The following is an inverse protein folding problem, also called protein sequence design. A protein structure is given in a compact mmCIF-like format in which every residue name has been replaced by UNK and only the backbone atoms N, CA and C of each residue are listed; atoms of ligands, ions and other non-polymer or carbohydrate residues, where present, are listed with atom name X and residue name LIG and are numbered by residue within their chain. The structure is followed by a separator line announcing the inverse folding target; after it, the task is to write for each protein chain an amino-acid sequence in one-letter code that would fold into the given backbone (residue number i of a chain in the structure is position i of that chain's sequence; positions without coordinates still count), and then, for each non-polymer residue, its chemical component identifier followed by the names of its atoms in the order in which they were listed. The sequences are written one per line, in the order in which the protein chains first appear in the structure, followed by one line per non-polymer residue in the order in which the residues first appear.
data_IF_538514197415
#
_entry.id   IF_538514197415
#
_cell.length_a   1.000
_cell.length_b   1.000
_cell.length_c   1.000
_cell.angle_alpha   90.00
_cell.angle_beta   90.00
_cell.angle_gamma   90.00
#
_symmetry.space_group_name_H-M   'P 1'
#
loop_
_entity.id
_entity.type
_entity.pdbx_description
1 polymer ?
#
# COMPACT_ATOMS: atom_id res chain seq x y z
N UNK A 1 -9.00 -23.21 3.76
CA UNK A 1 -8.84 -21.86 4.13
C UNK A 1 -7.43 -21.66 4.11
N UNK A 2 -6.80 -21.19 2.61
CA UNK A 2 -5.31 -20.46 2.55
C UNK A 2 -4.48 -19.72 2.76
N UNK A 3 -3.69 -19.45 3.76
CA UNK A 3 -2.74 -18.48 3.59
C UNK A 3 -2.00 -17.61 3.04
N UNK A 4 -1.61 -16.90 2.70
CA UNK A 4 -1.57 -15.92 1.64
C UNK A 4 -0.37 -14.77 2.45
N UNK A 5 0.96 -14.63 2.33
CA UNK A 5 2.17 -13.28 2.61
C UNK A 5 1.81 -12.49 2.30
N UNK A 6 1.60 -11.68 2.12
CA UNK A 6 1.62 -10.58 1.26
C UNK A 6 2.87 -9.36 1.91
N UNK A 7 3.87 -9.06 0.80
CA UNK A 7 4.71 -7.91 1.22
C UNK A 7 4.93 -6.55 0.44
N UNK A 8 5.65 -5.45 1.61
CA UNK A 8 5.20 -4.35 0.89
C UNK A 8 6.78 -4.22 0.42
N UNK A 9 6.87 -3.62 -1.13
CA UNK A 9 8.62 -3.62 -0.85
C UNK A 9 8.99 -1.81 -1.90
N UNK A 10 9.72 -1.52 -1.31
CA UNK A 10 10.36 0.21 -1.43
C UNK A 10 11.39 -0.26 -2.50
N UNK A 11 11.57 0.56 -3.44
CA UNK A 11 13.10 0.62 -4.01
C UNK A 11 13.71 1.53 -3.01
N UNK A 12 14.90 1.62 -2.91
CA UNK A 12 15.65 2.16 -2.36
C UNK A 12 15.86 3.77 -3.44
N UNK A 13 15.52 4.82 -3.21
CA UNK A 13 15.57 5.83 -3.56
C UNK A 13 16.41 7.36 -3.28
N UNK A 14 17.00 8.21 -3.80
CA UNK A 14 17.68 9.34 -3.36
C UNK A 14 16.57 10.53 -3.22
N UNK A 15 16.88 11.44 -2.55
CA UNK A 15 16.40 12.22 -1.84
C UNK A 15 15.99 13.72 -3.73
N UNK A 16 14.76 13.97 -3.53
CA UNK A 16 14.18 14.06 -4.80
C UNK A 16 13.69 13.43 -6.28
N UNK A 17 14.19 12.25 -5.87
CA UNK A 17 13.58 11.26 -6.92
C UNK A 17 12.15 10.51 -6.00
N UNK A 18 11.21 10.30 -7.31
CA UNK A 18 9.77 9.50 -7.31
C UNK A 18 9.75 8.28 -6.41
N UNK A 19 9.38 7.82 -5.24
CA UNK A 19 9.74 6.71 -4.73
C UNK A 19 8.23 5.91 -5.07
N UNK A 20 8.17 4.71 -5.79
CA UNK A 20 7.51 3.84 -5.94
C UNK A 20 7.28 2.48 -4.81
N UNK A 21 6.07 2.65 -3.95
CA UNK A 21 6.10 1.25 -3.24
C UNK A 21 4.67 0.30 -4.53
N UNK A 22 5.47 -1.11 -4.31
CA UNK A 22 5.03 -1.99 -4.84
C UNK A 22 4.20 -3.09 -3.85
N UNK A 23 2.85 -3.01 -3.96
CA UNK A 23 2.55 -4.59 -3.12
C UNK A 23 2.65 -5.86 -3.89
N UNK A 24 3.60 -6.81 -3.68
CA UNK A 24 3.68 -7.75 -3.96
C UNK A 24 2.86 -9.32 -3.63
N UNK A 25 2.15 -9.83 -4.04
CA UNK A 25 1.10 -10.82 -4.62
C UNK A 25 1.65 -11.89 -5.36
N UNK A 26 1.41 -12.92 -5.03
CA UNK A 26 1.79 -14.12 -5.95
C UNK A 26 0.58 -14.06 -6.95
N UNK A 27 1.39 -14.26 -8.35
CA UNK A 27 0.83 -13.75 -9.63
C UNK A 27 -0.77 -14.69 -9.96
N UNK A 28 -1.00 -16.47 -9.20
CA UNK A 28 -2.11 -16.46 -9.68
C UNK A 28 -3.49 -15.67 -9.10
N UNK A 29 -3.17 -15.36 -7.97
CA UNK A 29 -4.35 -14.30 -7.30
C UNK A 29 -3.94 -12.69 -7.81
N UNK A 30 -3.72 -12.40 -8.34
CA UNK A 30 -3.16 -11.23 -9.00
C UNK A 30 -4.31 -10.42 -9.18
N UNK A 31 -5.10 -11.17 -10.32
CA UNK A 31 -6.01 -10.55 -10.93
C UNK A 31 -7.24 -10.82 -10.35
N UNK A 32 -7.40 -11.21 -9.18
CA UNK A 32 -8.49 -10.94 -8.32
C UNK A 32 -8.35 -10.20 -6.93
N UNK A 33 -7.67 -9.91 -6.36
CA UNK A 33 -7.08 -8.61 -5.50
C UNK A 33 -6.75 -7.65 -5.92
N UNK A 34 -7.15 -6.76 -5.00
CA UNK A 34 -6.55 -4.94 -5.33
C UNK A 34 -6.56 -3.83 -4.29
N UNK A 35 -5.29 -3.21 -4.06
CA UNK A 35 -4.71 -2.81 -3.08
C UNK A 35 -6.01 -1.57 -2.69
N UNK A 36 -6.09 -1.95 -0.93
CA UNK A 36 -7.13 -0.84 -0.70
C UNK A 36 -6.91 0.48 0.44
N UNK A 37 -5.47 -0.02 0.64
CA UNK A 37 -4.81 1.03 1.45
C UNK A 37 -3.93 0.32 1.82
N UNK A 38 -2.86 2.04 1.97
CA UNK A 38 -1.25 1.19 2.81
C UNK A 38 -1.13 2.07 3.85
N UNK A 39 -0.54 1.25 5.07
CA UNK A 39 -0.36 1.56 6.84
C UNK A 39 1.14 1.70 7.00
N UNK A 40 0.97 3.33 7.15
CA UNK A 40 2.33 3.73 7.31
C UNK A 40 2.35 3.93 9.11
N UNK A 41 3.54 3.82 9.43
CA UNK A 41 3.91 3.64 10.93
C UNK A 41 2.91 3.06 12.01
N UNK A 42 2.49 2.15 11.61
CA UNK A 42 1.32 1.20 12.31
C UNK A 42 -0.33 2.44 12.41
N UNK A 43 -0.37 3.36 12.12
CA UNK A 43 -0.95 4.31 12.39
C UNK A 43 -2.17 4.99 11.69
N UNK A 44 -1.67 5.18 10.16
CA UNK A 44 -2.25 5.88 9.45
C UNK A 44 -2.39 5.05 8.17
N UNK A 45 -3.86 5.22 7.57
CA UNK A 45 -3.99 4.52 7.02
C UNK A 45 -4.27 5.64 5.52
N UNK A 46 -3.42 5.08 4.31
CA UNK A 46 -3.59 6.32 3.26
C UNK A 46 -4.22 5.67 2.03
N UNK A 47 -5.51 6.26 1.60
CA UNK A 47 -6.41 5.56 0.38
C UNK A 47 -6.08 6.09 -0.71
N UNK A 48 -6.66 5.35 -1.54
CA UNK A 48 -6.56 5.66 -3.12
C UNK A 48 -7.29 7.09 -2.95
N UNK A 49 -6.83 7.83 -4.17
CA UNK A 49 -7.14 9.22 -3.91
C UNK A 49 -6.85 9.75 -5.52
N UNK A 50 -7.65 10.12 -6.36
CA UNK A 50 -7.16 10.75 -7.83
C UNK A 50 -6.30 11.88 -7.71
N UNK A 51 -6.07 12.74 -6.26
CA UNK A 51 -5.26 13.48 -6.30
C UNK A 51 -4.09 13.43 -5.14
N UNK A 52 -3.80 11.72 -5.14
CA UNK A 52 -2.64 11.54 -4.28
C UNK A 52 -3.32 11.25 -3.06
N UNK A 53 -2.64 10.25 -2.28
CA UNK A 53 -3.42 9.59 -0.91
C UNK A 53 -3.70 10.68 -0.02
N UNK A 54 -4.75 11.19 0.21
CA UNK A 54 -5.40 11.53 1.40
C UNK A 54 -5.02 10.75 2.64
N UNK A 55 -3.95 11.25 3.35
CA UNK A 55 -3.95 10.91 4.44
C UNK A 55 -5.55 11.21 5.48
N UNK A 56 -6.42 10.06 5.69
CA UNK A 56 -7.39 10.53 5.90
C UNK A 56 -7.22 10.67 8.31
N UNK A 57 -7.85 11.93 9.08
CA UNK A 57 -6.95 12.02 9.86
C UNK A 57 -7.76 11.73 10.98
N UNK A 58 -8.66 10.62 10.51
CA UNK A 58 -10.04 9.46 12.32
C UNK A 58 -10.46 8.67 11.27
N UNK A 59 -9.75 7.32 11.98
CA UNK A 59 -9.98 6.00 12.24
C UNK A 59 -9.92 5.82 13.45
N UNK A 60 -10.43 6.67 14.04
CA UNK A 60 -10.66 6.03 15.78
C UNK A 60 -11.55 6.79 16.12
N UNK A 61 -12.88 5.98 15.71
CA UNK A 61 -14.38 5.75 16.18
C UNK A 61 -14.84 4.33 15.77
#
# INVERSE_FOLDING_TARGET
MQDFSVSATGSAVTRGNMAVLRCTVPSFVRDFLSVTSWLQDQKFNIYPSSDGGKIHPNILN
#
